data_IF_437924444339
#
_entry.id   IF_437924444339
#
_cell.length_a   1.000
_cell.length_b   1.000
_cell.length_c   1.000
_cell.angle_alpha   90.00
_cell.angle_beta   90.00
_cell.angle_gamma   90.00
#
_symmetry.space_group_name_H-M   'P 1'
#
loop_
_entity.id
_entity.type
_entity.pdbx_description
1 polymer ?
#
# COMPACT_ATOMS: atom_id res chain seq x y z
N UNK A 1 -14.36 -12.05 2.04
CA UNK A 1 -13.87 -10.12 1.94
C UNK A 1 -13.42 -10.13 0.95
N UNK A 2 -13.50 -8.95 0.11
CA UNK A 2 -12.78 -8.55 -1.50
C UNK A 2 -11.17 -8.37 -1.34
N UNK A 3 -10.61 -8.99 -1.87
CA UNK A 3 -8.74 -8.45 -2.23
C UNK A 3 -8.63 -7.64 -3.02
N UNK A 4 -8.18 -6.12 -2.55
CA UNK A 4 -7.77 -4.76 -3.18
C UNK A 4 -6.09 -4.35 -3.22
N UNK A 5 -6.13 -3.75 -4.64
CA UNK A 5 -4.66 -3.48 -4.30
C UNK A 5 -4.63 -2.49 -3.78
N UNK A 6 -3.28 -1.83 -3.19
CA UNK A 6 -2.90 -0.53 -2.97
C UNK A 6 -3.15 0.15 -3.67
N UNK A 7 -3.08 0.14 -5.08
CA UNK A 7 -3.42 1.27 -5.99
C UNK A 7 -5.28 1.54 -5.77
N UNK A 8 -5.74 0.55 -6.14
CA UNK A 8 -7.24 0.80 -5.69
C UNK A 8 -7.97 1.01 -4.85
N UNK A 9 -7.06 0.81 -3.32
CA UNK A 9 -7.45 1.26 -2.23
C UNK A 9 -7.27 3.00 -2.16
N UNK A 10 -6.50 3.65 -2.92
CA UNK A 10 -6.19 4.87 -2.91
C UNK A 10 -6.42 5.80 -3.93
N UNK A 11 -7.06 4.67 -4.96
CA UNK A 11 -7.44 5.64 -6.32
C UNK A 11 -8.67 6.07 -6.08
N UNK A 12 -8.76 7.52 -6.49
CA UNK A 12 -9.90 8.62 -6.03
C UNK A 12 -10.05 8.96 -4.87
N UNK A 13 -9.44 8.34 -4.01
CA UNK A 13 -9.74 9.65 -2.68
C UNK A 13 -8.18 10.73 -2.88
N UNK A 14 -9.00 11.91 -2.85
CA UNK A 14 -8.02 13.17 -2.99
C UNK A 14 -7.11 13.45 -1.83
N UNK A 15 -7.42 12.61 -0.33
CA UNK A 15 -6.84 12.62 0.67
C UNK A 15 -6.81 11.10 1.84
N UNK A 16 -5.78 10.71 0.95
CA UNK A 16 -5.42 9.21 1.99
C UNK A 16 -4.64 9.49 3.47
N UNK A 17 -4.36 10.72 3.47
CA UNK A 17 -3.61 11.22 4.66
C UNK A 17 -1.91 10.68 4.79
N UNK A 18 -2.03 9.52 5.57
CA UNK A 18 -0.69 8.28 6.01
C UNK A 18 -1.13 6.87 6.20
N UNK A 19 0.39 5.96 5.36
CA UNK A 19 -0.67 4.68 5.27
C UNK A 19 1.28 4.03 5.38
N UNK A 20 0.78 2.88 6.12
CA UNK A 20 1.73 1.76 6.04
C UNK A 20 1.58 0.70 5.26
N UNK A 21 2.27 0.36 4.04
CA UNK A 21 2.38 -1.29 3.21
C UNK A 21 3.28 -1.96 3.85
N UNK A 22 2.70 -3.12 3.99
CA UNK A 22 3.78 -4.30 4.87
C UNK A 22 3.28 -5.44 2.95
N UNK A 23 4.60 -6.10 3.14
CA UNK A 23 4.55 -6.64 1.82
C UNK A 23 6.05 -7.77 1.96
N UNK A 24 6.44 -8.49 0.72
CA UNK A 24 7.39 -8.93 0.28
C UNK A 24 7.89 -8.46 -1.30
N UNK A 25 9.02 -9.06 -1.67
CA UNK A 25 9.63 -8.67 -2.92
C UNK A 25 9.19 -9.80 -4.20
N UNK A 26 8.95 -9.58 -5.08
CA UNK A 26 8.10 -10.37 -6.00
C UNK A 26 9.04 -11.88 -5.91
N UNK A 27 10.02 -12.47 -5.59
CA UNK A 27 10.38 -13.62 -5.25
C UNK A 27 10.76 -14.21 -4.14
N UNK A 28 10.05 -13.16 -3.08
CA UNK A 28 9.44 -13.68 -1.74
C UNK A 28 10.68 -13.44 -0.53
N UNK A 29 11.87 -13.50 -0.99
CA UNK A 29 13.07 -13.92 0.09
C UNK A 29 13.10 -12.68 0.76
N UNK A 30 12.98 -11.37 0.93
CA UNK A 30 13.05 -10.13 1.44
C UNK A 30 11.09 -9.55 2.07
N UNK A 31 10.78 -9.29 2.97
CA UNK A 31 10.10 -8.36 3.50
C UNK A 31 10.51 -7.21 3.39
N UNK A 32 9.33 -6.46 2.85
CA UNK A 32 9.26 -5.04 2.38
C UNK A 32 8.15 -4.20 3.58
N UNK A 33 8.45 -3.01 3.85
CA UNK A 33 8.00 -2.04 4.32
C UNK A 33 7.64 -0.61 3.73
N UNK A 34 6.61 0.06 2.97
CA UNK A 34 7.07 0.97 2.64
C UNK A 34 5.77 2.22 3.92
N UNK A 35 5.75 3.13 4.21
CA UNK A 35 5.50 4.39 4.60
C UNK A 35 5.49 5.24 3.77
N UNK A 36 3.95 5.80 3.90
CA UNK A 36 3.64 7.24 3.05
C UNK A 36 2.89 8.12 3.67
N UNK A 37 2.93 9.46 3.02
CA UNK A 37 1.87 10.76 3.42
C UNK A 37 1.75 11.01 2.26
N UNK A 38 0.48 11.03 1.97
CA UNK A 38 -0.44 11.96 0.93
C UNK A 38 -1.23 12.81 1.58
N UNK A 39 -0.87 14.29 1.39
CA UNK A 39 -1.42 15.39 1.39
C UNK A 39 -1.74 16.16 0.10
#
# INVERSE_FOLDING_TARGET
MQLKTAADALRGNAYPGRGILLGRTPDGTHAAIAYFIMG
#
